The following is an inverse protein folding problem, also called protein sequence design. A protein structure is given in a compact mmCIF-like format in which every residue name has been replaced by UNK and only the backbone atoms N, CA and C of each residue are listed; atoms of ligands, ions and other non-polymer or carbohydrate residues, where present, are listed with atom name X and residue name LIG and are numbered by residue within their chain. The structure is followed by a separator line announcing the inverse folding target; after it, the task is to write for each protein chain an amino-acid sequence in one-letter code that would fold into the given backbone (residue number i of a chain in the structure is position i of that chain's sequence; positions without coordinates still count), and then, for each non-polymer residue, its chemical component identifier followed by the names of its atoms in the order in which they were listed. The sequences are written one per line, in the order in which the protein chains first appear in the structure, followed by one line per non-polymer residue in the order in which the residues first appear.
data_IF_198542293401
#
_entry.id   IF_198542293401
#
_cell.length_a   1.000
_cell.length_b   1.000
_cell.length_c   1.000
_cell.angle_alpha   90.00
_cell.angle_beta   90.00
_cell.angle_gamma   90.00
#
_symmetry.space_group_name_H-M   'P 1'
#
loop_
_entity.id
_entity.type
_entity.pdbx_description
1 polymer ?
#
# COMPACT_ATOMS: atom_id res chain seq x y z
N UNK A 1 7.14 -1.10 -9.01
CA UNK A 1 5.64 -1.33 -10.38
C UNK A 1 5.20 -0.07 -10.74
N UNK A 2 4.99 -0.59 -11.96
CA UNK A 2 4.37 0.80 -13.00
C UNK A 2 2.87 1.31 -13.11
N UNK A 3 2.73 2.29 -13.35
CA UNK A 3 1.64 2.93 -13.38
C UNK A 3 1.48 3.81 -14.52
N UNK A 4 0.64 3.49 -15.67
CA UNK A 4 0.53 4.06 -16.78
C UNK A 4 -0.57 5.28 -16.72
N UNK A 5 -0.28 5.94 -17.03
CA UNK A 5 -1.15 7.60 -17.07
C UNK A 5 -1.86 7.57 -18.37
N UNK A 6 -3.07 7.90 -18.42
CA UNK A 6 -3.35 8.12 -20.27
C UNK A 6 -2.75 8.96 -21.05
N UNK A 7 -1.83 9.87 -20.53
CA UNK A 7 -1.38 10.82 -21.35
C UNK A 7 0.26 9.89 -21.47
N UNK A 8 0.55 8.79 -20.98
CA UNK A 8 1.59 7.82 -21.93
C UNK A 8 2.65 8.32 -20.62
N UNK A 9 2.56 8.84 -19.93
CA UNK A 9 4.06 8.84 -19.39
C UNK A 9 3.28 7.54 -17.82
N UNK A 10 4.67 6.85 -17.80
CA UNK A 10 5.14 5.65 -16.92
C UNK A 10 5.44 5.87 -15.58
N UNK A 11 5.09 5.61 -14.77
CA UNK A 11 5.37 5.70 -12.96
C UNK A 11 5.47 4.58 -12.30
N UNK A 12 6.77 4.28 -11.85
CA UNK A 12 6.89 3.20 -11.44
C UNK A 12 6.76 3.02 -9.94
N UNK A 13 5.91 2.34 -9.16
CA UNK A 13 5.81 2.24 -7.56
C UNK A 13 7.08 1.45 -7.48
N UNK A 14 8.02 2.05 -6.97
CA UNK A 14 9.15 1.40 -5.74
C UNK A 14 8.80 0.67 -4.80
N UNK A 15 7.59 -0.51 -4.58
CA UNK A 15 7.26 -1.18 -3.40
C UNK A 15 8.47 -1.82 -3.00
N UNK A 16 9.69 -1.27 -2.67
CA UNK A 16 10.31 -1.30 -1.48
C UNK A 16 9.45 -1.32 -0.19
N UNK A 17 8.92 -2.41 0.31
CA UNK A 17 8.40 -2.48 1.19
C UNK A 17 8.12 -1.38 2.35
N UNK A 18 6.80 -0.67 2.38
CA UNK A 18 6.05 -0.22 3.47
C UNK A 18 7.26 0.11 5.08
N UNK A 19 7.80 0.37 5.56
CA UNK A 19 8.44 0.48 6.77
C UNK A 19 7.30 -0.26 7.52
N UNK A 20 7.94 -1.72 8.30
CA UNK A 20 7.36 -2.55 8.65
C UNK A 20 7.50 -1.39 10.45
N UNK A 21 6.25 -1.21 10.87
CA UNK A 21 5.83 -0.67 12.06
C UNK A 21 5.42 1.17 11.60
N UNK A 22 4.92 1.12 10.95
CA UNK A 22 4.57 3.15 10.62
C UNK A 22 2.61 2.07 10.94
N UNK A 23 2.75 2.46 12.65
CA UNK A 23 1.46 1.50 13.18
C UNK A 23 0.53 3.16 13.15
N UNK A 24 -0.08 2.67 12.12
CA UNK A 24 -1.23 4.03 12.11
C UNK A 24 -2.60 3.86 13.31
N UNK A 25 -2.14 4.35 13.61
CA UNK A 25 -3.24 4.22 15.63
C UNK A 25 -4.37 5.08 14.88
N UNK A 26 -5.62 4.18 14.41
CA UNK A 26 -6.84 4.62 14.03
C UNK A 26 -7.26 4.93 15.51
N UNK A 27 -7.09 6.42 15.58
CA UNK A 27 -7.37 7.28 16.60
C UNK A 27 -8.93 6.73 17.28
N UNK A 28 -9.04 5.74 18.33
CA UNK A 28 -10.49 6.43 18.89
C UNK A 28 -10.98 7.82 19.01
N UNK A 29 -11.79 8.25 18.30
CA UNK A 29 -12.05 9.20 18.15
C UNK A 29 -12.31 10.09 19.85
N UNK A 30 -11.41 10.70 20.36
CA UNK A 30 -11.19 11.32 21.64
C UNK A 30 -10.09 11.41 22.53
N UNK A 31 -9.47 10.74 22.38
CA UNK A 31 -8.18 10.22 23.11
C UNK A 31 -7.06 10.58 22.96
N UNK A 32 -6.72 11.63 23.15
CA UNK A 32 -5.22 11.98 22.90
C UNK A 32 -4.32 10.62 23.03
N UNK A 33 -3.03 10.47 21.85
CA UNK A 33 -1.58 9.32 22.35
C UNK A 33 -1.27 9.43 23.49
N UNK A 34 -1.06 10.58 24.07
CA UNK A 34 -0.72 11.09 25.37
C UNK A 34 -1.37 9.59 26.60
N UNK A 35 -2.59 9.88 26.50
CA UNK A 35 -3.35 9.71 27.09
C UNK A 35 -3.30 7.51 27.33
N UNK A 36 -3.21 7.65 26.35
CA UNK A 36 -3.06 5.90 25.70
C UNK A 36 -2.27 4.96 26.67
N UNK A 37 -2.64 4.18 27.67
CA UNK A 37 -0.77 3.36 28.36
C UNK A 37 -0.41 2.53 27.06
N UNK A 38 0.95 2.44 27.42
CA UNK A 38 1.95 1.61 26.35
C UNK A 38 2.47 2.53 25.30
N UNK A 39 1.64 3.58 24.48
CA UNK A 39 1.33 4.21 23.31
C UNK A 39 2.05 5.29 23.53
N UNK A 40 2.13 6.22 24.83
CA UNK A 40 2.20 7.27 25.08
C UNK A 40 4.03 7.02 25.45
N UNK A 41 4.53 5.97 25.32
CA UNK A 41 5.84 5.76 26.20
C UNK A 41 7.06 5.40 24.40
N UNK A 42 5.81 5.51 22.92
CA UNK A 42 6.58 5.50 22.20
C UNK A 42 6.02 6.29 20.90
N UNK A 43 6.50 7.71 21.41
CA UNK A 43 5.28 8.57 20.35
C UNK A 43 6.23 8.19 18.61
N UNK A 44 7.50 8.09 18.82
CA UNK A 44 7.85 8.07 17.46
C UNK A 44 7.69 7.16 16.91
N UNK A 45 6.70 5.76 17.16
CA UNK A 45 6.33 4.91 16.28
C UNK A 45 4.62 5.23 16.17
N UNK A 46 4.15 6.51 16.40
CA UNK A 46 2.78 6.60 15.85
C UNK A 46 3.02 8.32 15.49
N UNK A 47 3.55 8.55 14.48
CA UNK A 47 3.76 10.10 13.66
C UNK A 47 2.46 9.80 12.87
N UNK A 48 2.05 11.52 12.86
CA UNK A 48 1.17 11.83 12.03
C UNK A 48 1.23 11.37 10.39
N UNK A 49 2.33 11.64 10.08
CA UNK A 49 2.30 11.74 8.16
C UNK A 49 4.00 10.63 8.69
N UNK A 50 4.14 9.96 7.29
CA UNK A 50 5.29 8.96 7.09
C UNK A 50 6.60 10.50 6.72
N UNK A 51 7.42 10.25 7.85
CA UNK A 51 8.66 10.87 7.37
C UNK A 51 9.42 10.88 6.04
N UNK A 52 9.13 9.34 5.04
CA UNK A 52 9.62 9.42 3.92
C UNK A 52 9.82 7.72 3.49
N UNK A 53 10.63 7.96 2.56
CA UNK A 53 10.50 6.50 2.06
C UNK A 53 11.51 5.50 3.56
N UNK A 54 10.93 3.99 3.82
CA UNK A 54 11.44 3.02 4.89
C UNK A 54 13.38 2.99 4.66
N UNK A 55 13.73 2.64 5.64
CA UNK A 55 15.33 2.37 5.10
C UNK A 55 15.47 1.39 4.47
N UNK A 56 16.83 1.20 4.19
CA UNK A 56 17.19 0.26 3.17
C UNK A 56 16.89 -0.78 4.28
N UNK A 57 16.93 -2.07 3.59
CA UNK A 57 16.17 -3.75 4.30
C UNK A 57 17.73 -4.43 3.38
N UNK A 58 18.05 -5.33 4.14
CA UNK A 58 18.78 -6.78 3.89
C UNK A 58 18.11 -7.53 3.13
N UNK A 59 16.75 -8.21 3.15
CA UNK A 59 16.11 -8.77 2.43
C UNK A 59 15.28 -7.57 1.43
N UNK A 60 15.57 -8.19 0.30
CA UNK A 60 14.47 -7.56 -1.58
C UNK A 60 13.46 -8.59 -1.23
N UNK A 61 12.29 -7.73 -1.70
CA UNK A 61 10.91 -8.42 -1.54
C UNK A 61 10.77 -8.83 -3.36
N UNK A 62 10.44 -10.21 -3.77
CA UNK A 62 10.58 -10.60 -4.57
C UNK A 62 9.15 -11.44 -4.99
N UNK A 63 8.51 -11.00 -6.64
CA UNK A 63 7.96 -11.31 -6.68
C UNK A 63 7.66 -12.98 -7.66
N UNK A 64 7.84 -13.73 -7.09
CA UNK A 64 8.00 -15.15 -8.11
C UNK A 64 7.05 -15.21 -9.08
N UNK A 65 7.61 -15.57 -10.55
CA UNK A 65 6.56 -15.49 -11.80
C UNK A 65 6.99 -16.58 -12.44
N UNK A 66 5.36 -17.35 -13.17
CA UNK A 66 5.71 -18.76 -13.73
C UNK A 66 6.92 -18.32 -15.13
N UNK A 67 7.56 -19.37 -14.90
CA UNK A 67 8.41 -19.52 -15.79
C UNK A 67 8.10 -19.33 -17.78
N UNK A 68 8.70 -18.19 -18.33
CA UNK A 68 8.30 -18.68 -19.71
C UNK A 68 7.88 -17.25 -19.84
N UNK A 69 6.95 -16.38 -19.03
CA UNK A 69 6.35 -15.36 -19.10
C UNK A 69 7.01 -13.84 -19.79
N UNK A 70 6.29 -13.56 -20.78
CA UNK A 70 6.58 -12.25 -20.96
C UNK A 70 5.91 -10.94 -20.17
N UNK A 71 6.34 -9.97 -19.95
CA UNK A 71 6.01 -8.62 -19.23
C UNK A 71 4.36 -8.56 -19.52
N UNK A 72 3.79 -8.28 -18.50
CA UNK A 72 2.18 -7.94 -18.74
C UNK A 72 2.11 -6.28 -18.90
N UNK A 73 1.26 -5.76 -19.99
CA UNK A 73 1.25 -4.42 -19.94
C UNK A 73 0.02 -3.96 -20.03
N UNK A 74 -0.92 -4.15 -19.09
CA UNK A 74 -2.10 -3.63 -20.15
C UNK A 74 -2.51 -1.94 -20.28
N UNK A 75 -3.31 -2.14 -20.69
CA UNK A 75 -3.77 -0.28 -21.24
C UNK A 75 -4.45 0.18 -19.77
N UNK A 76 -4.64 1.95 -19.69
CA UNK A 76 -5.46 2.07 -18.77
C UNK A 76 -7.32 1.99 -19.16
N UNK A 77 -7.69 1.74 -18.08
CA UNK A 77 -9.09 2.04 -17.92
C UNK A 77 -9.47 3.71 -18.51
N UNK A 78 -10.19 3.81 -19.75
CA UNK A 78 -10.99 4.85 -19.62
C UNK A 78 -11.68 5.44 -18.37
N UNK A 79 -11.18 6.80 -18.46
CA UNK A 79 -12.01 7.56 -16.94
C UNK A 79 -12.24 8.50 -17.48
N UNK A 80 -13.16 9.06 -16.24
CA UNK A 80 -14.05 10.42 -16.88
C UNK A 80 -13.23 11.50 -16.12
N UNK A 81 -13.41 12.87 -16.78
CA UNK A 81 -12.12 14.07 -16.33
C UNK A 81 -12.18 14.30 -14.79
N UNK A 82 -13.18 13.80 -13.86
CA UNK A 82 -12.94 13.93 -12.43
C UNK A 82 -11.99 12.82 -11.65
N UNK A 83 -12.35 11.89 -12.38
CA UNK A 83 -10.84 10.61 -12.05
C UNK A 83 -9.75 10.87 -12.64
N UNK A 84 -9.88 11.46 -13.86
CA UNK A 84 -8.42 12.01 -14.37
C UNK A 84 -7.94 12.95 -13.24
N UNK A 85 -8.59 13.84 -13.19
CA UNK A 85 -8.03 14.79 -12.11
C UNK A 85 -7.47 14.62 -11.14
N UNK A 86 -8.33 13.88 -10.22
CA UNK A 86 -7.84 13.46 -9.11
C UNK A 86 -6.64 12.37 -9.10
N UNK A 87 -6.72 11.58 -10.29
CA UNK A 87 -5.40 10.40 -10.30
C UNK A 87 -3.73 11.68 -10.07
N UNK A 88 -4.39 12.83 -10.94
CA UNK A 88 -3.34 13.48 -11.23
C UNK A 88 -2.73 13.83 -10.06
N UNK A 89 -3.81 14.76 -9.09
CA UNK A 89 -3.04 14.94 -8.17
C UNK A 89 -2.80 14.46 -7.04
N UNK A 90 -3.32 12.73 -6.99
CA UNK A 90 -2.63 12.03 -6.42
C UNK A 90 -1.30 11.17 -6.74
N UNK A 91 -1.62 11.00 -7.56
CA UNK A 91 0.04 11.00 -8.33
C UNK A 91 1.40 11.77 -7.81
N UNK A 92 0.74 13.30 -8.10
CA UNK A 92 1.45 14.35 -8.11
C UNK A 92 2.51 14.52 -6.39
N UNK A 93 1.27 14.05 -5.25
CA UNK A 93 1.58 14.13 -4.22
C UNK A 93 2.22 12.54 -3.86
N UNK A 94 2.56 11.49 -4.32
CA UNK A 94 3.36 10.81 -4.04
C UNK A 94 4.59 10.87 -4.60
N UNK A 95 4.47 11.56 -6.14
CA UNK A 95 6.09 12.08 -6.67
C UNK A 95 6.77 12.96 -5.99
N UNK A 96 5.87 13.91 -5.28
CA UNK A 96 6.42 15.32 -4.06
C UNK A 96 7.35 14.51 -3.16
N UNK A 97 6.53 13.41 -2.39
CA UNK A 97 6.64 13.17 -1.40
C UNK A 97 8.09 11.42 -1.56
N UNK A 98 8.48 11.57 -2.98
CA UNK A 98 8.98 10.41 -3.44
C UNK A 98 9.01 8.92 -3.26
N UNK A 99 7.51 8.59 -2.47
CA UNK A 99 7.48 7.51 -3.11
C UNK A 99 7.23 6.91 -4.33
N UNK A 100 7.02 7.38 -5.61
CA UNK A 100 7.26 7.14 -6.64
C UNK A 100 8.10 7.70 -7.93
N UNK A 101 8.76 7.23 -8.56
CA UNK A 101 9.29 7.89 -9.29
C UNK A 101 9.11 7.33 -10.80
N UNK A 102 9.52 8.24 -12.34
CA UNK A 102 8.80 7.51 -12.87
C UNK A 102 10.09 6.41 -13.65
N UNK A 103 9.02 5.50 -14.42
CA UNK A 103 9.99 4.19 -15.06
C UNK A 103 9.93 3.76 -16.54
N UNK A 104 10.74 3.45 -16.95
CA UNK A 104 10.72 2.85 -18.05
C UNK A 104 10.24 1.11 -18.23
N UNK A 105 9.92 0.56 -17.04
CA UNK A 105 10.14 -1.01 -17.01
C UNK A 105 8.60 -1.72 -18.15
N UNK A 106 8.98 -2.79 -19.13
CA UNK A 106 8.09 -3.73 -19.95
C UNK A 106 6.75 -3.77 -18.97
N UNK A 107 6.63 -3.79 -17.50
CA UNK A 107 5.27 -4.22 -16.32
C UNK A 107 4.19 -2.43 -16.53
N UNK A 108 3.26 -3.24 -16.91
CA UNK A 108 2.30 -2.15 -16.26
C UNK A 108 0.87 -2.61 -15.77
N UNK A 109 0.58 -2.06 -14.86
CA UNK A 109 -1.03 -1.69 -14.24
C UNK A 109 -1.62 -1.07 -14.89
N UNK A 110 -3.04 -0.80 -14.67
CA UNK A 110 -4.16 0.02 -14.86
C UNK A 110 -4.57 0.52 -13.19
N UNK A 111 -5.16 1.55 -12.72
CA UNK A 111 -5.89 2.12 -12.05
C UNK A 111 -7.11 2.09 -12.22
N UNK A 112 -7.74 1.76 -10.70
CA UNK A 112 -8.99 1.63 -10.80
C UNK A 112 -9.07 2.54 -9.42
N UNK A 113 -10.45 3.28 -9.26
CA UNK A 113 -10.73 4.02 -8.35
C UNK A 113 -11.87 3.40 -7.31
N UNK A 114 -11.72 3.14 -6.45
CA UNK A 114 -12.80 2.60 -4.92
C UNK A 114 -13.20 3.71 -3.98
N UNK A 115 -14.12 3.89 -4.36
CA UNK A 115 -14.89 4.75 -3.28
C UNK A 115 -15.05 4.55 -1.87
N UNK A 116 -14.66 5.11 -0.94
CA UNK A 116 -14.40 4.98 0.55
C UNK A 116 -15.68 5.06 0.86
N UNK A 117 -16.36 4.33 2.73
CA UNK A 117 -17.58 5.06 3.31
C UNK A 117 -17.25 6.23 3.69
N UNK A 118 -16.29 6.90 3.93
CA UNK A 118 -16.03 8.31 4.26
C UNK A 118 -16.47 9.59 3.04
N UNK A 119 -16.22 9.18 1.81
CA UNK A 119 -16.71 9.99 0.66
C UNK A 119 -15.54 10.06 -0.13
N UNK A 120 -14.44 9.73 0.41
CA UNK A 120 -13.00 9.95 -0.42
C UNK A 120 -12.69 8.80 -1.63
N UNK A 121 -11.97 8.98 -2.77
CA UNK A 121 -11.77 7.65 -3.20
C UNK A 121 -10.44 7.68 -3.04
N UNK A 122 -10.25 6.22 -2.86
CA UNK A 122 -8.84 5.39 -3.02
C UNK A 122 -8.67 5.05 -4.41
N UNK A 123 -7.38 5.75 -5.38
CA UNK A 123 -6.21 4.93 -5.80
C UNK A 123 -5.98 3.47 -5.83
N UNK A 124 -6.25 2.47 -6.39
CA UNK A 124 -5.69 1.18 -6.70
C UNK A 124 -5.61 0.76 -7.57
N UNK A 125 -4.54 0.01 -7.59
CA UNK A 125 -3.41 -0.82 -9.15
C UNK A 125 -3.94 -1.96 -9.58
N UNK A 126 -4.73 -2.06 -10.43
CA UNK A 126 -5.13 -3.32 -10.81
C UNK A 126 -3.89 -4.72 -10.95
N UNK A 127 -4.01 -5.15 -9.92
CA UNK A 127 -2.71 -6.19 -10.23
C UNK A 127 -3.28 -7.67 -10.33
N UNK A 128 -4.74 -7.89 -10.63
CA UNK A 128 -5.24 -9.09 -10.88
C UNK A 128 -4.37 -9.95 -12.50
N UNK A 129 -3.74 -9.29 -13.25
CA UNK A 129 -3.34 -10.13 -14.60
C UNK A 129 -2.15 -10.29 -13.89
N UNK A 130 -0.97 -9.88 -13.09
CA UNK A 130 -0.04 -9.90 -12.36
C UNK A 130 -0.23 -11.11 -11.17
N UNK A 131 -1.57 -10.76 -10.35
CA UNK A 131 -1.59 -12.21 -9.67
C UNK A 131 -1.47 -13.35 -10.18
N UNK A 132 -2.27 -13.46 -11.18
CA UNK A 132 -2.40 -14.74 -12.33
C UNK A 132 -1.50 -15.37 -12.72
N UNK A 133 -0.52 -14.86 -12.94
CA UNK A 133 0.73 -15.48 -13.27
C UNK A 133 1.91 -15.40 -12.38
N UNK A 134 1.43 -15.17 -10.94
CA UNK A 134 2.49 -14.99 -9.75
C UNK A 134 2.71 -16.24 -9.22
N UNK A 135 3.74 -16.93 -8.93
CA UNK A 135 4.07 -18.28 -7.94
C UNK A 135 2.94 -17.98 -6.46
N UNK A 136 2.05 -18.59 -6.47
CA UNK A 136 1.56 -18.59 -5.64
C UNK A 136 1.74 -18.81 -3.72
N UNK A 137 2.11 -18.15 -2.82
CA UNK A 137 2.78 -18.66 -2.09
C UNK A 137 2.08 -19.63 -1.21
N UNK A 138 2.42 -20.51 -0.46
CA UNK A 138 1.77 -21.94 0.01
C UNK A 138 2.03 -21.77 2.15
N UNK A 139 2.63 -20.62 2.22
CA UNK A 139 2.50 -21.32 3.72
C UNK A 139 1.29 -20.92 4.35
N UNK A 140 1.37 -21.99 4.89
CA UNK A 140 0.21 -21.93 5.99
C UNK A 140 -0.48 -20.81 6.68
N UNK A 141 -1.70 -19.75 6.99
CA UNK A 141 -1.86 -19.06 7.70
C UNK A 141 -2.43 -19.70 8.85
N UNK A 142 -2.44 -18.84 9.88
CA UNK A 142 -2.88 -19.75 11.45
C UNK A 142 -4.34 -19.02 11.22
N UNK A 143 -5.13 -20.31 11.89
CA UNK A 143 -6.89 -20.46 12.19
C UNK A 143 -6.94 -19.03 13.16
N UNK A 144 -8.54 -18.55 12.41
CA UNK A 144 -8.81 -16.98 12.96
C UNK A 144 -8.48 -17.91 14.62
N UNK A 145 -9.90 -19.00 14.96
CA UNK A 145 -9.52 -18.97 16.58
C UNK A 145 -8.26 -18.85 17.53
N UNK A 146 -7.42 -19.40 16.48
CA UNK A 146 -6.07 -19.49 17.12
C UNK A 146 -5.92 -17.94 17.78
N UNK A 147 -5.54 -17.18 16.67
CA UNK A 147 -5.59 -15.75 16.71
C UNK A 147 -6.10 -14.81 17.57
N UNK A 148 -7.53 -15.34 17.85
CA UNK A 148 -8.36 -14.23 18.76
C UNK A 148 -8.64 -15.24 20.31
N UNK A 149 -8.03 -16.36 20.45
CA UNK A 149 -7.58 -17.06 21.85
C UNK A 149 -5.89 -15.86 22.21
N UNK A 150 -5.19 -15.87 21.39
CA UNK A 150 -4.03 -15.00 21.88
C UNK A 150 -4.12 -13.82 22.55
N UNK A 151 -5.26 -12.99 21.57
CA UNK A 151 -6.05 -11.98 22.11
C UNK A 151 -6.44 -11.35 23.58
N UNK A 152 -6.98 -13.02 23.79
CA UNK A 152 -7.81 -13.36 25.08
C UNK A 152 -7.54 -12.42 26.36
N UNK A 153 -7.84 -11.58 26.65
CA UNK A 153 -7.73 -10.96 28.11
C UNK A 153 -7.04 -9.80 27.49
N UNK A 154 -7.05 -9.20 26.11
CA UNK A 154 -5.94 -8.04 25.59
C UNK A 154 -7.00 -6.79 26.38
N UNK A 155 -6.97 -5.91 26.33
CA UNK A 155 -7.85 -4.51 26.94
C UNK A 155 -7.41 -3.19 25.71
N UNK A 156 -6.02 -3.26 25.06
CA UNK A 156 -5.88 -2.07 24.01
C UNK A 156 -5.35 -3.00 22.73
N UNK A 157 -5.82 -2.70 21.87
CA UNK A 157 -5.52 -2.76 20.48
C UNK A 157 -4.71 -2.11 19.61
N UNK A 158 -3.79 -2.36 18.83
CA UNK A 158 -3.15 -1.21 17.58
C UNK A 158 -3.42 -2.27 16.51
N UNK A 159 -3.63 -1.29 15.24
CA UNK A 159 -3.72 -1.85 14.29
C UNK A 159 -2.89 -1.21 13.40
N UNK A 160 -1.58 -2.18 13.00
CA UNK A 160 -0.56 -2.03 11.91
C UNK A 160 -1.11 -2.31 10.67
N UNK A 161 -1.23 -1.51 9.69
CA UNK A 161 -1.61 -1.16 8.00
C UNK A 161 0.31 -1.57 7.49
N UNK A 162 0.36 -2.52 6.94
CA UNK A 162 2.09 -2.94 6.38
C UNK A 162 1.90 -2.41 4.76
#
# INVERSE_FOLDING_TARGET
MLLTCPQGERVEFVADALPKGVATVNQMKGMPLEDIKVVCEYPDVFPEDLPGMPPDRDIEFRIDLLLGIAPISKRPYRMDVKNLSELKKQIEELLAKGFIRPSSTPWGAPIIFVDKKDGTRRMCVDYRALNDITIKNKYPLPMIEDLFDQMRGAKVFSKIDL
#
